data_IF_581125274736
#
_entry.id   IF_581125274736
#
_cell.length_a   1.000
_cell.length_b   1.000
_cell.length_c   1.000
_cell.angle_alpha   90.00
_cell.angle_beta   90.00
_cell.angle_gamma   90.00
#
_symmetry.space_group_name_H-M   'P 1'
#
loop_
_entity.id
_entity.type
_entity.pdbx_description
1 polymer ?
2 non-polymer ?
3 water ?
#
# COMPACT_ATOMS: atom_id res chain seq x y z
N UNK A 23 24.00 -6.21 10.46
CA UNK A 23 24.67 -7.49 10.36
C UNK A 23 24.30 -8.26 9.09
N UNK A 24 23.60 -9.38 9.26
CA UNK A 24 23.35 -10.34 8.18
C UNK A 24 22.43 -9.84 7.08
N UNK A 25 22.84 -10.02 5.82
CA UNK A 25 22.04 -9.63 4.66
C UNK A 25 21.21 -10.79 4.10
N UNK A 26 19.94 -10.81 4.48
CA UNK A 26 19.03 -11.88 4.11
C UNK A 26 18.82 -12.00 2.61
N UNK A 27 19.03 -10.90 1.90
CA UNK A 27 18.82 -10.91 0.45
C UNK A 27 19.79 -11.86 -0.21
N UNK A 29 21.05 -14.73 1.23
CA UNK A 29 20.96 -16.08 1.76
C UNK A 29 20.57 -17.04 0.65
N UNK A 30 21.09 -18.26 0.71
CA UNK A 30 20.82 -19.24 -0.33
C UNK A 30 19.32 -19.51 -0.45
N UNK A 31 18.64 -19.58 0.68
CA UNK A 31 17.21 -19.92 0.69
C UNK A 31 16.32 -18.79 0.16
N UNK A 32 16.89 -17.59 0.03
CA UNK A 32 16.13 -16.44 -0.47
C UNK A 32 15.98 -16.48 -1.98
N UNK A 33 14.75 -16.35 -2.45
CA UNK A 33 14.50 -16.29 -3.87
C UNK A 33 14.07 -14.86 -4.25
N UNK A 34 14.24 -14.53 -5.50
CA UNK A 34 13.91 -13.19 -6.00
C UNK A 34 13.11 -13.30 -7.30
N UNK A 35 12.06 -12.50 -7.41
CA UNK A 35 11.28 -12.42 -8.64
C UNK A 35 11.23 -10.97 -9.08
N UNK A 36 11.29 -10.73 -10.39
CA UNK A 36 11.23 -9.37 -10.92
C UNK A 36 10.17 -9.27 -12.00
N UNK A 37 9.67 -8.06 -12.20
CA UNK A 37 8.63 -7.81 -13.18
C UNK A 37 9.17 -7.67 -14.60
N UNK A 38 10.48 -7.44 -14.69
CA UNK A 38 11.12 -7.38 -16.00
C UNK A 38 12.62 -7.61 -15.88
N UNK A 39 13.22 -7.94 -17.03
CA UNK A 39 14.65 -8.21 -17.14
C UNK A 39 15.17 -9.18 -16.10
N UNK A 40 14.62 -10.37 -16.14
CA UNK A 40 14.98 -11.43 -15.23
C UNK A 40 16.47 -11.79 -15.33
N UNK A 41 17.07 -11.54 -16.50
CA UNK A 41 18.48 -11.85 -16.75
C UNK A 41 19.40 -11.11 -15.79
N UNK A 42 18.90 -10.00 -15.24
CA UNK A 42 19.71 -9.14 -14.37
C UNK A 42 19.24 -9.23 -12.93
N UNK A 43 18.28 -10.11 -12.67
CA UNK A 43 17.68 -10.21 -11.35
C UNK A 43 18.67 -10.52 -10.22
N UNK A 44 19.64 -11.39 -10.45
CA UNK A 44 20.56 -11.73 -9.39
C UNK A 44 21.53 -10.60 -9.10
N UNK A 45 21.60 -9.63 -9.99
CA UNK A 45 22.40 -8.43 -9.74
C UNK A 45 21.87 -7.68 -8.53
N UNK A 46 20.64 -7.97 -8.13
CA UNK A 46 20.05 -7.29 -6.97
C UNK A 46 20.65 -7.74 -5.65
N UNK A 47 21.28 -8.90 -5.64
CA UNK A 47 21.76 -9.44 -4.42
C UNK A 47 23.06 -10.23 -4.58
N UNK A 48 23.97 -9.68 -5.35
CA UNK A 48 25.26 -10.31 -5.59
C UNK A 48 26.40 -9.66 -4.81
N UNK A 49 26.09 -8.67 -3.99
CA UNK A 49 27.08 -8.03 -3.15
C UNK A 49 27.96 -7.02 -3.87
N UNK A 50 27.60 -6.67 -5.10
CA UNK A 50 28.38 -5.74 -5.91
C UNK A 50 27.49 -4.56 -6.28
N UNK A 51 27.79 -3.38 -5.78
CA UNK A 51 26.86 -2.26 -5.95
C UNK A 51 26.79 -1.74 -7.37
N UNK A 52 27.76 -2.13 -8.18
CA UNK A 52 27.79 -1.68 -9.56
C UNK A 52 27.23 -2.64 -10.60
N UNK A 53 26.77 -3.80 -10.18
CA UNK A 53 26.06 -4.69 -11.08
C UNK A 53 24.58 -4.37 -10.86
N UNK A 54 23.91 -3.98 -11.93
CA UNK A 54 22.58 -3.41 -11.85
C UNK A 54 21.45 -4.23 -12.40
N UNK A 55 20.26 -4.03 -11.83
CA UNK A 55 19.03 -4.53 -12.41
C UNK A 55 18.32 -3.30 -12.99
N UNK A 56 18.07 -3.33 -14.28
CA UNK A 56 17.48 -2.21 -14.98
C UNK A 56 16.20 -2.69 -15.62
N UNK A 57 15.08 -2.30 -15.05
CA UNK A 57 13.80 -2.74 -15.59
C UNK A 57 13.50 -2.05 -16.90
N UNK A 58 12.58 -2.67 -17.63
CA UNK A 58 12.07 -2.13 -18.85
C UNK A 58 10.88 -1.21 -18.52
N UNK A 59 10.03 -0.96 -19.50
CA UNK A 59 8.96 0.02 -19.37
C UNK A 59 7.62 -0.46 -18.84
N UNK A 60 7.60 -1.58 -18.14
CA UNK A 60 6.36 -2.06 -17.56
C UNK A 60 5.87 -1.00 -16.59
N UNK A 61 4.54 -0.83 -16.54
CA UNK A 61 3.92 0.21 -15.71
C UNK A 61 4.22 0.02 -14.24
N UNK A 62 4.21 -1.21 -13.76
CA UNK A 62 4.57 -1.44 -12.38
C UNK A 62 5.87 -2.24 -12.31
N UNK A 63 6.97 -1.54 -12.15
CA UNK A 63 8.27 -2.17 -11.98
C UNK A 63 8.37 -2.65 -10.53
N UNK A 64 8.59 -3.94 -10.34
CA UNK A 64 8.57 -4.47 -9.00
C UNK A 64 9.54 -5.64 -8.79
N UNK A 65 9.99 -5.80 -7.56
CA UNK A 65 10.84 -6.92 -7.15
C UNK A 65 10.26 -7.54 -5.88
N UNK A 66 10.16 -8.87 -5.82
CA UNK A 66 9.71 -9.53 -4.59
C UNK A 66 10.74 -10.54 -4.10
N UNK A 67 11.19 -10.36 -2.86
CA UNK A 67 12.06 -11.35 -2.22
C UNK A 67 11.20 -12.30 -1.39
N UNK A 68 11.47 -13.60 -1.54
CA UNK A 68 10.88 -14.62 -0.69
C UNK A 68 12.00 -15.12 0.21
N UNK A 69 11.98 -14.71 1.47
CA UNK A 69 12.99 -15.11 2.43
C UNK A 69 12.89 -16.59 2.83
N UNK A 70 11.82 -17.25 2.37
CA UNK A 70 11.58 -18.68 2.58
C UNK A 70 10.85 -18.97 3.89
N UNK A 71 11.05 -18.10 4.88
CA UNK A 71 10.38 -18.24 6.15
C UNK A 71 10.11 -16.84 6.70
N UNK A 72 9.23 -16.78 7.67
CA UNK A 72 8.96 -15.53 8.31
C UNK A 72 10.16 -15.16 9.20
N UNK A 73 10.83 -14.07 8.86
CA UNK A 73 12.04 -13.65 9.56
C UNK A 73 12.00 -12.26 10.13
N UNK A 74 12.86 -11.99 11.11
CA UNK A 74 13.06 -10.63 11.60
C UNK A 74 13.66 -9.78 10.50
N UNK A 75 13.03 -8.65 10.20
CA UNK A 75 13.62 -7.68 9.29
C UNK A 75 13.80 -6.38 10.05
N UNK A 76 15.05 -5.95 10.20
CA UNK A 76 15.34 -4.73 10.94
C UNK A 76 15.57 -3.48 10.09
N UNK A 77 16.12 -3.66 8.92
CA UNK A 77 16.48 -2.53 8.07
C UNK A 77 16.67 -2.94 6.63
N UNK A 78 16.47 -1.99 5.72
CA UNK A 78 16.58 -2.25 4.30
C UNK A 78 17.31 -1.10 3.59
N UNK A 79 18.32 -1.45 2.78
CA UNK A 79 18.99 -0.47 1.91
C UNK A 79 18.68 -0.74 0.45
N UNK A 80 18.39 0.31 -0.31
CA UNK A 80 18.28 0.22 -1.76
C UNK A 80 19.37 1.07 -2.36
N UNK A 81 20.29 0.45 -3.09
CA UNK A 81 21.36 1.18 -3.74
C UNK A 81 20.88 1.59 -5.12
N UNK A 82 20.73 2.90 -5.33
CA UNK A 82 20.09 3.41 -6.56
C UNK A 82 21.09 4.08 -7.46
N UNK A 83 21.31 3.52 -8.63
CA UNK A 83 22.37 3.95 -9.52
C UNK A 83 21.91 4.81 -10.70
N UNK A 84 20.59 4.87 -10.94
CA UNK A 84 20.05 5.74 -11.97
C UNK A 84 20.19 7.23 -11.65
N UNK A 85 19.88 8.08 -12.62
CA UNK A 85 20.07 9.52 -12.41
C UNK A 85 19.02 10.22 -11.55
N UNK A 86 17.78 9.77 -11.70
CA UNK A 86 16.63 10.46 -11.10
C UNK A 86 16.45 10.02 -9.66
N UNK A 87 15.93 10.91 -8.81
CA UNK A 87 15.57 10.49 -7.45
C UNK A 87 14.65 9.27 -7.51
N UNK A 88 14.92 8.30 -6.66
CA UNK A 88 14.14 7.08 -6.67
C UNK A 88 12.78 7.30 -6.02
N UNK A 89 11.73 6.84 -6.69
CA UNK A 89 10.38 6.83 -6.14
C UNK A 89 10.04 5.37 -5.94
N UNK A 90 9.67 5.01 -4.71
CA UNK A 90 9.55 3.60 -4.35
C UNK A 90 8.66 3.39 -3.13
N UNK A 91 8.21 2.15 -2.98
CA UNK A 91 7.58 1.70 -1.75
C UNK A 91 8.10 0.31 -1.40
N UNK A 92 7.94 -0.05 -0.13
CA UNK A 92 8.34 -1.34 0.38
C UNK A 92 7.14 -1.94 1.10
N UNK A 93 6.82 -3.18 0.76
CA UNK A 93 5.72 -3.91 1.36
C UNK A 93 6.26 -5.22 1.93
N UNK A 94 5.65 -5.71 3.00
CA UNK A 94 6.00 -7.02 3.53
C UNK A 94 4.74 -7.87 3.68
N UNK A 95 4.92 -9.18 3.66
CA UNK A 95 3.81 -10.12 3.84
C UNK A 95 4.29 -11.41 4.48
N UNK A 96 3.35 -12.10 5.14
CA UNK A 96 3.61 -13.43 5.68
C UNK A 96 3.09 -14.52 4.77
N UNK A 97 1.93 -14.30 4.18
CA UNK A 97 1.31 -15.31 3.32
C UNK A 97 1.44 -15.07 1.83
N UNK A 98 1.95 -13.91 1.47
CA UNK A 98 2.13 -13.55 0.09
C UNK A 98 0.89 -13.03 -0.60
N UNK A 99 -0.19 -12.85 0.15
CA UNK A 99 -1.41 -12.33 -0.41
C UNK A 99 -1.83 -11.04 0.26
N UNK A 100 -1.61 -10.94 1.55
CA UNK A 100 -1.97 -9.72 2.26
C UNK A 100 -0.71 -8.94 2.58
N UNK A 101 -0.62 -7.75 1.99
CA UNK A 101 0.60 -6.94 2.07
C UNK A 101 0.48 -5.72 2.97
N UNK A 102 1.54 -5.44 3.70
CA UNK A 102 1.65 -4.23 4.49
C UNK A 102 2.73 -3.29 3.95
N UNK A 103 2.31 -2.12 3.50
CA UNK A 103 3.23 -1.11 2.99
C UNK A 103 3.86 -0.40 4.16
N UNK A 104 5.16 -0.60 4.33
CA UNK A 104 5.87 -0.09 5.49
C UNK A 104 6.71 1.14 5.19
N UNK A 105 7.02 1.37 3.91
CA UNK A 105 7.69 2.59 3.48
C UNK A 105 6.99 3.06 2.21
N UNK A 106 6.59 4.32 2.18
CA UNK A 106 5.90 4.84 1.01
C UNK A 106 6.58 6.11 0.54
N UNK A 107 7.48 5.95 -0.41
CA UNK A 107 8.26 7.06 -0.94
C UNK A 107 7.97 7.28 -2.42
N UNK A 108 6.73 7.02 -2.81
CA UNK A 108 6.33 7.15 -4.21
C UNK A 108 6.39 8.57 -4.76
N UNK A 109 6.46 9.56 -3.86
CA UNK A 109 6.56 10.95 -4.30
C UNK A 109 7.94 11.55 -4.02
N UNK A 110 8.90 10.68 -3.69
CA UNK A 110 10.21 11.17 -3.29
C UNK A 110 10.93 12.01 -4.34
N UNK A 111 11.52 13.11 -3.91
CA UNK A 111 12.35 13.91 -4.79
C UNK A 111 13.79 14.03 -4.29
N UNK A 112 14.09 13.41 -3.14
CA UNK A 112 15.45 13.49 -2.59
C UNK A 112 16.36 12.56 -3.37
N UNK A 113 17.51 13.09 -3.80
CA UNK A 113 18.45 12.31 -4.59
C UNK A 113 19.56 11.77 -3.72
N UNK A 114 19.54 10.46 -3.52
CA UNK A 114 20.50 9.80 -2.66
C UNK A 114 21.12 8.59 -3.36
N UNK A 115 22.33 8.23 -2.97
CA UNK A 115 22.98 7.06 -3.54
C UNK A 115 22.36 5.78 -2.95
N UNK A 116 22.08 5.82 -1.66
CA UNK A 116 21.49 4.68 -0.96
C UNK A 116 20.26 5.15 -0.21
N UNK A 117 19.14 4.49 -0.45
CA UNK A 117 17.92 4.76 0.29
C UNK A 117 17.76 3.73 1.41
N UNK A 118 18.11 4.16 2.62
CA UNK A 118 18.03 3.30 3.80
C UNK A 118 16.72 3.51 4.54
N UNK A 119 16.17 2.44 5.10
CA UNK A 119 15.00 2.53 5.96
C UNK A 119 15.11 1.57 7.14
N UNK A 120 14.95 2.09 8.35
CA UNK A 120 14.95 1.25 9.57
C UNK A 120 13.52 0.93 10.00
N UNK A 121 13.22 -0.35 10.17
CA UNK A 121 11.86 -0.80 10.45
C UNK A 121 11.52 -0.67 11.93
N UNK A 122 10.23 -0.56 12.23
CA UNK A 122 9.77 -0.55 13.62
C UNK A 122 10.25 -1.81 14.30
N UNK A 123 10.42 -1.77 15.62
CA UNK A 123 10.84 -2.94 16.35
C UNK A 123 9.86 -4.09 16.14
N UNK A 124 10.37 -5.29 16.01
CA UNK A 124 9.53 -6.47 15.95
C UNK A 124 8.87 -6.73 14.62
N UNK A 125 9.37 -6.13 13.55
CA UNK A 125 8.83 -6.37 12.22
C UNK A 125 9.33 -7.72 11.70
N UNK A 126 8.44 -8.49 11.14
CA UNK A 126 8.80 -9.73 10.50
C UNK A 126 8.07 -9.94 9.19
N UNK A 127 8.59 -10.81 8.36
CA UNK A 127 7.93 -11.09 7.11
C UNK A 127 8.62 -12.20 6.37
N UNK A 128 7.89 -12.91 5.54
CA UNK A 128 8.50 -13.82 4.61
C UNK A 128 8.77 -13.17 3.24
N UNK A 129 7.89 -12.28 2.80
CA UNK A 129 8.03 -11.64 1.50
C UNK A 129 8.30 -10.16 1.65
N UNK A 130 9.24 -9.65 0.87
CA UNK A 130 9.52 -8.22 0.84
C UNK A 130 9.40 -7.77 -0.60
N UNK A 131 8.48 -6.84 -0.85
CA UNK A 131 8.20 -6.37 -2.19
C UNK A 131 8.54 -4.89 -2.35
N UNK A 132 9.26 -4.58 -3.42
CA UNK A 132 9.71 -3.24 -3.75
C UNK A 132 9.01 -2.81 -5.02
N UNK A 133 8.37 -1.65 -4.99
CA UNK A 133 7.75 -1.11 -6.17
C UNK A 133 8.46 0.18 -6.53
N UNK A 134 8.76 0.35 -7.83
CA UNK A 134 9.49 1.53 -8.27
C UNK A 134 8.66 2.29 -9.30
N UNK A 135 8.42 3.56 -9.03
CA UNK A 135 7.65 4.37 -9.95
C UNK A 135 8.36 5.57 -10.58
N UNK A 136 9.67 5.68 -10.39
CA UNK A 136 10.42 6.73 -11.03
C UNK A 136 10.91 6.27 -12.40
N UNK A 137 11.51 7.21 -13.12
CA UNK A 137 12.14 6.92 -14.39
C UNK A 137 13.62 6.57 -14.15
N UNK A 138 14.19 6.00 -15.28
CA UNK A 138 15.57 5.50 -15.27
C UNK A 138 15.96 4.72 -14.01
N UNK A 139 15.01 3.77 -13.64
CA UNK A 139 15.40 2.99 -12.48
C UNK A 139 16.57 2.04 -12.74
N UNK A 140 17.63 2.13 -11.96
CA UNK A 140 18.72 1.18 -12.06
C UNK A 140 19.14 0.83 -10.65
N UNK A 141 18.86 -0.38 -10.21
CA UNK A 141 19.13 -0.76 -8.82
C UNK A 141 20.41 -1.57 -8.73
N UNK A 142 21.39 -1.05 -8.01
CA UNK A 142 22.66 -1.73 -7.87
C UNK A 142 22.63 -2.86 -6.87
N UNK A 143 21.78 -2.75 -5.86
CA UNK A 143 21.74 -3.75 -4.81
C UNK A 143 20.56 -3.46 -3.88
N UNK A 144 19.92 -4.52 -3.38
CA UNK A 144 18.94 -4.38 -2.31
C UNK A 144 19.41 -5.26 -1.15
N UNK A 145 19.60 -4.62 -0.02
CA UNK A 145 20.08 -5.29 1.18
C UNK A 145 18.98 -5.35 2.23
N UNK A 146 18.69 -6.54 2.73
CA UNK A 146 17.63 -6.72 3.71
C UNK A 146 18.25 -7.27 4.97
N UNK A 147 18.41 -6.42 5.98
CA UNK A 147 19.11 -6.81 7.18
C UNK A 147 18.22 -7.39 8.27
N UNK A 148 18.69 -8.49 8.85
CA UNK A 148 18.03 -9.09 9.97
C UNK A 148 18.84 -8.58 11.15
N UNK A 149 18.17 -7.87 12.04
CA UNK A 149 18.87 -7.30 13.17
C UNK A 149 20.28 -6.98 12.78
N UNK B 24 -22.55 -0.81 15.74
CA UNK B 24 -22.28 -1.85 14.75
C UNK B 24 -21.70 -1.23 13.51
N UNK B 25 -22.20 -0.07 13.12
CA UNK B 25 -21.55 0.67 12.06
C UNK B 25 -20.66 1.65 12.78
N UNK B 26 -19.38 1.33 12.79
CA UNK B 26 -18.34 2.08 13.47
C UNK B 26 -18.09 3.49 12.95
N UNK B 27 -18.42 3.76 11.70
CA UNK B 27 -18.13 5.06 11.10
C UNK B 27 -18.88 6.22 11.78
N UNK B 29 -20.07 5.88 14.99
CA UNK B 29 -19.92 6.10 16.46
C UNK B 29 -19.22 7.45 16.78
N UNK B 30 -19.50 7.98 17.96
CA UNK B 30 -19.00 9.30 18.36
C UNK B 30 -17.50 9.43 18.37
N UNK B 31 -16.82 8.36 18.76
CA UNK B 31 -15.36 8.26 18.83
C UNK B 31 -14.65 8.40 17.47
N UNK B 32 -15.31 7.92 16.41
CA UNK B 32 -14.71 7.86 15.06
C UNK B 32 -14.46 9.26 14.47
N UNK B 33 -13.30 9.51 13.86
CA UNK B 33 -12.94 10.80 13.23
C UNK B 33 -12.56 10.62 11.74
N UNK B 34 -12.58 11.72 10.94
CA UNK B 34 -12.41 11.59 9.48
C UNK B 34 -11.52 12.66 8.84
N UNK B 35 -10.63 12.22 7.96
CA UNK B 35 -9.72 13.10 7.23
C UNK B 35 -9.88 12.81 5.72
N UNK B 36 -9.99 13.87 4.91
CA UNK B 36 -10.12 13.71 3.45
C UNK B 36 -9.05 14.48 2.68
N UNK B 37 -8.74 14.02 1.47
CA UNK B 37 -7.69 14.64 0.67
C UNK B 37 -8.18 15.93 0.04
N UNK B 38 -9.49 16.11 0.02
CA UNK B 38 -10.07 17.31 -0.54
C UNK B 38 -11.52 17.48 -0.06
N UNK B 39 -12.06 18.65 -0.25
CA UNK B 39 -13.43 18.93 0.16
C UNK B 39 -13.82 18.51 1.52
N UNK B 40 -13.09 19.05 2.50
CA UNK B 40 -13.36 18.72 3.88
C UNK B 40 -14.77 19.11 4.32
N UNK B 41 -15.36 20.11 3.68
CA UNK B 41 -16.71 20.56 4.07
C UNK B 41 -17.74 19.44 3.94
N UNK B 42 -17.44 18.46 3.09
CA UNK B 42 -18.36 17.36 2.83
C UNK B 42 -17.94 16.08 3.55
N UNK B 43 -16.83 16.16 4.28
CA UNK B 43 -16.25 14.98 4.89
C UNK B 43 -17.23 14.28 5.83
N UNK B 44 -18.04 15.05 6.55
CA UNK B 44 -19.00 14.44 7.44
C UNK B 44 -20.19 13.78 6.73
N UNK B 45 -20.32 14.07 5.43
CA UNK B 45 -21.30 13.36 4.62
C UNK B 45 -20.99 11.87 4.48
N UNK B 46 -19.73 11.52 4.67
CA UNK B 46 -19.27 10.14 4.64
C UNK B 46 -19.89 9.27 5.73
N UNK B 47 -20.13 9.87 6.90
CA UNK B 47 -20.66 9.10 8.02
C UNK B 47 -21.86 9.74 8.72
N UNK B 48 -22.74 10.36 7.95
CA UNK B 48 -23.88 11.04 8.55
C UNK B 48 -25.14 10.20 8.60
N UNK B 49 -25.05 8.97 8.15
CA UNK B 49 -26.18 8.06 8.13
C UNK B 49 -27.14 8.11 6.95
N UNK B 50 -26.90 9.00 6.01
CA UNK B 50 -27.79 9.17 4.88
C UNK B 50 -27.06 8.82 3.60
N UNK B 51 -27.55 7.81 2.89
CA UNK B 51 -26.86 7.38 1.66
C UNK B 51 -26.88 8.44 0.56
N UNK B 52 -27.87 9.33 0.65
CA UNK B 52 -28.06 10.45 -0.30
C UNK B 52 -27.06 11.62 -0.23
N UNK B 53 -26.49 11.86 0.94
CA UNK B 53 -25.54 12.95 1.12
C UNK B 53 -24.14 12.50 0.83
N UNK B 54 -23.45 13.25 -0.01
CA UNK B 54 -22.20 12.81 -0.60
C UNK B 54 -20.95 13.59 -0.29
N UNK B 55 -19.83 12.89 -0.34
CA UNK B 55 -18.52 13.50 -0.35
C UNK B 55 -17.99 13.27 -1.75
N UNK B 56 -17.62 14.34 -2.42
CA UNK B 56 -17.07 14.25 -3.74
C UNK B 56 -15.67 14.86 -3.70
N UNK B 57 -14.66 14.08 -4.05
CA UNK B 57 -13.29 14.57 -4.03
C UNK B 57 -12.99 15.48 -5.20
N UNK B 58 -11.86 16.19 -5.09
CA UNK B 58 -11.39 17.05 -6.14
C UNK B 58 -10.59 16.24 -7.15
N UNK B 59 -9.73 16.95 -7.87
CA UNK B 59 -8.92 16.35 -8.92
C UNK B 59 -7.52 15.89 -8.47
N UNK B 60 -7.29 15.81 -7.16
CA UNK B 60 -5.98 15.41 -6.66
C UNK B 60 -5.56 14.01 -7.10
N UNK B 61 -4.26 13.83 -7.24
CA UNK B 61 -3.67 12.59 -7.72
C UNK B 61 -3.92 11.38 -6.81
N UNK B 62 -3.87 11.59 -5.49
CA UNK B 62 -4.18 10.51 -4.59
C UNK B 62 -5.43 10.89 -3.83
N UNK B 63 -6.56 10.34 -4.21
CA UNK B 63 -7.82 10.64 -3.57
C UNK B 63 -8.02 9.63 -2.46
N UNK B 64 -8.30 10.10 -1.27
CA UNK B 64 -8.42 9.19 -0.16
C UNK B 64 -9.17 9.73 1.04
N UNK B 65 -9.66 8.81 1.84
CA UNK B 65 -10.35 9.13 3.09
C UNK B 65 -9.77 8.25 4.18
N UNK B 66 -9.49 8.82 5.33
CA UNK B 66 -8.97 8.03 6.43
C UNK B 66 -9.86 8.19 7.67
N UNK B 67 -10.42 7.07 8.13
CA UNK B 67 -11.19 7.04 9.38
C UNK B 67 -10.29 6.64 10.53
N UNK B 68 -10.38 7.36 11.64
CA UNK B 68 -9.69 6.94 12.85
C UNK B 68 -10.76 6.38 13.79
N UNK B 69 -10.69 5.09 14.06
CA UNK B 69 -11.65 4.43 14.89
C UNK B 69 -11.38 4.72 16.36
N UNK B 70 -10.22 5.31 16.61
CA UNK B 70 -9.73 5.78 17.90
C UNK B 70 -8.97 4.69 18.67
N UNK B 71 -9.18 3.43 18.29
CA UNK B 71 -8.48 2.28 18.86
C UNK B 71 -8.70 1.10 17.94
N UNK B 72 -7.95 0.04 18.13
CA UNK B 72 -8.12 -1.13 17.27
C UNK B 72 -9.49 -1.77 17.44
N UNK B 73 -10.11 -2.13 16.34
CA UNK B 73 -11.40 -2.77 16.42
C UNK B 73 -11.52 -3.87 15.40
N UNK B 74 -12.41 -4.82 15.69
CA UNK B 74 -12.64 -5.92 14.78
C UNK B 74 -13.61 -5.47 13.71
N UNK B 75 -13.22 -5.66 12.47
CA UNK B 75 -14.04 -5.23 11.34
C UNK B 75 -14.47 -6.44 10.52
N UNK B 76 -15.78 -6.62 10.38
CA UNK B 76 -16.33 -7.80 9.72
C UNK B 76 -16.66 -7.54 8.25
N UNK B 77 -17.05 -6.31 7.94
CA UNK B 77 -17.45 -5.96 6.59
C UNK B 77 -17.40 -4.46 6.40
N UNK B 78 -17.30 -4.05 5.14
CA UNK B 78 -17.32 -2.64 4.78
C UNK B 78 -18.20 -2.41 3.54
N UNK B 79 -19.10 -1.43 3.64
CA UNK B 79 -19.91 -1.05 2.49
C UNK B 79 -19.53 0.35 2.02
N UNK B 80 -19.50 0.54 0.70
CA UNK B 80 -19.28 1.85 0.11
C UNK B 80 -20.43 2.11 -0.83
N UNK B 81 -21.26 3.09 -0.50
CA UNK B 81 -22.35 3.51 -1.37
C UNK B 81 -21.85 4.55 -2.37
N UNK B 82 -22.01 4.25 -3.65
CA UNK B 82 -21.45 5.07 -4.70
C UNK B 82 -22.58 5.64 -5.57
N UNK B 83 -22.57 6.93 -5.78
CA UNK B 83 -23.65 7.62 -6.49
C UNK B 83 -23.20 8.26 -7.80
N UNK B 84 -21.91 8.16 -8.10
CA UNK B 84 -21.38 8.63 -9.37
C UNK B 84 -21.88 7.82 -10.56
N UNK B 85 -21.45 8.23 -11.74
CA UNK B 85 -21.92 7.61 -12.98
C UNK B 85 -21.04 6.46 -13.48
N UNK B 86 -19.89 6.24 -12.84
CA UNK B 86 -18.92 5.25 -13.31
C UNK B 86 -18.55 4.20 -12.28
N UNK B 87 -18.00 3.06 -12.73
CA UNK B 87 -17.47 2.05 -11.81
C UNK B 87 -16.44 2.67 -10.88
N UNK B 88 -16.49 2.29 -9.62
CA UNK B 88 -15.56 2.79 -8.61
C UNK B 88 -14.32 1.91 -8.58
N UNK B 89 -13.16 2.54 -8.80
CA UNK B 89 -11.88 1.85 -8.63
C UNK B 89 -11.27 2.32 -7.33
N UNK B 90 -11.02 1.39 -6.42
CA UNK B 90 -10.66 1.73 -5.06
C UNK B 90 -9.90 0.61 -4.41
N UNK B 91 -9.21 0.95 -3.33
CA UNK B 91 -8.62 -0.02 -2.42
C UNK B 91 -8.96 0.37 -0.98
N UNK B 92 -8.86 -0.59 -0.07
CA UNK B 92 -9.06 -0.32 1.35
C UNK B 92 -7.88 -0.85 2.16
N UNK B 93 -7.37 0.01 3.03
CA UNK B 93 -6.23 -0.36 3.86
C UNK B 93 -6.56 -0.14 5.33
N UNK B 94 -5.98 -0.94 6.20
CA UNK B 94 -6.11 -0.71 7.63
C UNK B 94 -4.74 -0.54 8.28
N UNK B 95 -4.71 0.15 9.41
CA UNK B 95 -3.47 0.43 10.12
C UNK B 95 -3.70 0.54 11.64
N UNK B 96 -2.73 0.11 12.44
CA UNK B 96 -2.78 0.38 13.87
C UNK B 96 -2.01 1.62 14.27
N UNK B 97 -1.02 2.04 13.50
CA UNK B 97 -0.15 3.13 13.91
C UNK B 97 -0.28 4.36 13.03
N UNK B 98 -0.82 4.17 11.82
CA UNK B 98 -1.05 5.26 10.90
C UNK B 98 0.03 5.41 9.84
N UNK B 99 1.06 4.57 9.92
CA UNK B 99 2.18 4.65 8.98
C UNK B 99 2.45 3.35 8.24
N UNK B 100 1.90 2.24 8.73
CA UNK B 100 1.97 0.97 8.02
C UNK B 100 0.58 0.55 7.57
N UNK B 101 0.41 0.31 6.29
CA UNK B 101 -0.92 0.14 5.75
C UNK B 101 -1.13 -1.23 5.12
N UNK B 102 -2.05 -1.99 5.71
CA UNK B 102 -2.37 -3.33 5.23
C UNK B 102 -3.54 -3.29 4.27
N UNK B 103 -3.29 -3.54 3.01
CA UNK B 103 -4.30 -3.47 2.01
C UNK B 103 -5.16 -4.71 2.14
N UNK B 104 -6.44 -4.51 2.46
CA UNK B 104 -7.35 -5.60 2.72
C UNK B 104 -8.35 -5.81 1.59
N UNK B 105 -8.52 -4.81 0.76
CA UNK B 105 -9.35 -4.91 -0.44
C UNK B 105 -8.65 -4.18 -1.59
N UNK B 106 -8.44 -4.87 -2.71
CA UNK B 106 -7.86 -4.23 -3.88
C UNK B 106 -8.83 -4.34 -5.05
N UNK B 107 -9.55 -3.27 -5.31
CA UNK B 107 -10.48 -3.20 -6.43
C UNK B 107 -10.05 -2.13 -7.40
N UNK B 108 -8.73 -1.98 -7.57
CA UNK B 108 -8.19 -0.95 -8.45
C UNK B 108 -8.45 -1.22 -9.92
N UNK B 109 -8.84 -2.44 -10.25
CA UNK B 109 -9.14 -2.79 -11.63
C UNK B 109 -10.62 -2.95 -11.92
N UNK B 110 -11.47 -2.65 -10.94
CA UNK B 110 -12.88 -2.94 -11.08
C UNK B 110 -13.56 -2.23 -12.25
N UNK B 111 -14.33 -2.99 -13.01
CA UNK B 111 -15.12 -2.45 -14.12
C UNK B 111 -16.63 -2.58 -13.90
N UNK B 112 -17.03 -3.14 -12.77
CA UNK B 112 -18.43 -3.22 -12.39
C UNK B 112 -19.02 -1.88 -11.93
N UNK B 113 -20.10 -1.42 -12.56
CA UNK B 113 -20.74 -0.18 -12.15
C UNK B 113 -21.82 -0.54 -11.15
N UNK B 114 -21.45 -0.49 -9.89
CA UNK B 114 -22.35 -0.84 -8.78
C UNK B 114 -22.83 0.41 -8.05
N UNK B 115 -23.99 0.32 -7.41
CA UNK B 115 -24.46 1.38 -6.54
C UNK B 115 -23.92 1.15 -5.12
N UNK B 116 -23.66 -0.11 -4.80
CA UNK B 116 -23.09 -0.48 -3.51
C UNK B 116 -21.94 -1.44 -3.72
N UNK B 117 -20.79 -1.09 -3.14
CA UNK B 117 -19.63 -1.96 -3.13
C UNK B 117 -19.49 -2.60 -1.75
N UNK B 118 -19.83 -3.88 -1.66
CA UNK B 118 -19.76 -4.56 -0.38
C UNK B 118 -18.49 -5.40 -0.29
N UNK B 119 -17.85 -5.43 0.88
CA UNK B 119 -16.62 -6.15 1.11
C UNK B 119 -16.70 -6.86 2.44
N UNK B 120 -17.05 -8.13 2.37
CA UNK B 120 -17.12 -8.96 3.56
C UNK B 120 -15.74 -9.50 3.83
N UNK B 121 -15.28 -9.35 5.06
CA UNK B 121 -13.93 -9.74 5.44
C UNK B 121 -13.96 -11.05 6.18
N UNK B 122 -13.51 -12.13 5.55
CA UNK B 122 -13.57 -13.45 6.15
C UNK B 122 -12.46 -13.54 7.15
N UNK B 123 -12.77 -14.00 8.34
CA UNK B 123 -11.79 -14.05 9.41
C UNK B 123 -11.81 -12.71 10.13
N UNK B 124 -10.85 -12.49 11.01
CA UNK B 124 -10.79 -11.25 11.74
C UNK B 124 -9.76 -10.25 11.21
N UNK B 125 -10.25 -9.09 10.79
CA UNK B 125 -9.36 -8.01 10.41
C UNK B 125 -9.51 -6.97 11.49
N UNK B 126 -8.41 -6.50 12.00
CA UNK B 126 -8.43 -5.64 13.12
C UNK B 126 -7.62 -4.41 12.76
N UNK B 127 -8.18 -3.23 13.05
CA UNK B 127 -7.45 -2.00 12.81
C UNK B 127 -7.99 -0.82 13.56
N UNK B 128 -7.15 0.16 13.78
CA UNK B 128 -7.55 1.46 14.30
C UNK B 128 -7.97 2.43 13.16
N UNK B 129 -7.11 2.54 12.14
CA UNK B 129 -7.34 3.43 11.00
C UNK B 129 -7.83 2.63 9.81
N UNK B 130 -8.78 3.20 9.08
CA UNK B 130 -9.26 2.57 7.86
C UNK B 130 -9.14 3.63 6.77
N UNK B 131 -8.30 3.33 5.79
CA UNK B 131 -8.04 4.26 4.69
C UNK B 131 -8.66 3.77 3.40
N UNK B 132 -9.33 4.67 2.69
CA UNK B 132 -9.96 4.32 1.43
C UNK B 132 -9.26 5.12 0.38
N UNK B 133 -8.79 4.44 -0.66
CA UNK B 133 -8.09 5.08 -1.75
C UNK B 133 -8.94 4.96 -3.00
N UNK B 134 -9.33 6.09 -3.55
CA UNK B 134 -10.19 6.08 -4.73
C UNK B 134 -9.38 6.46 -5.94
N UNK B 135 -9.23 5.49 -6.82
CA UNK B 135 -8.35 5.59 -7.97
C UNK B 135 -9.10 5.67 -9.30
N UNK B 136 -10.27 6.29 -9.29
CA UNK B 136 -11.05 6.53 -10.49
C UNK B 136 -11.45 7.99 -10.51
N UNK B 137 -11.63 8.53 -11.70
CA UNK B 137 -11.93 9.93 -11.86
C UNK B 137 -13.28 10.42 -11.33
N UNK B 138 -14.28 9.57 -11.42
CA UNK B 138 -15.60 10.01 -11.13
C UNK B 138 -16.13 9.41 -9.81
N UNK B 139 -15.89 10.11 -8.72
CA UNK B 139 -16.17 9.54 -7.42
C UNK B 139 -17.14 10.41 -6.66
N UNK B 140 -18.25 9.82 -6.23
CA UNK B 140 -19.21 10.47 -5.36
C UNK B 140 -19.62 9.43 -4.32
N UNK B 141 -19.16 9.60 -3.08
CA UNK B 141 -19.41 8.60 -2.07
C UNK B 141 -20.58 9.02 -1.16
N UNK B 142 -21.63 8.22 -1.16
CA UNK B 142 -22.82 8.48 -0.35
C UNK B 142 -22.66 8.13 1.11
N UNK B 143 -21.91 7.09 1.40
CA UNK B 143 -21.73 6.69 2.79
C UNK B 143 -20.65 5.64 2.82
N UNK B 144 -19.87 5.63 3.89
CA UNK B 144 -18.96 4.53 4.15
C UNK B 144 -19.34 3.92 5.47
N UNK B 145 -19.73 2.65 5.40
CA UNK B 145 -20.17 1.86 6.56
C UNK B 145 -19.09 0.81 6.90
N UNK B 146 -18.56 0.92 8.10
CA UNK B 146 -17.56 0.00 8.64
C UNK B 146 -18.16 -0.86 9.79
N UNK B 147 -18.55 -2.09 9.49
CA UNK B 147 -19.26 -2.89 10.47
C UNK B 147 -18.34 -3.62 11.44
N UNK B 148 -18.64 -3.53 12.72
CA UNK B 148 -17.85 -4.21 13.75
C UNK B 148 -17.91 -5.72 13.64
N UNK B 149 -16.80 -6.36 13.99
CA UNK B 149 -16.70 -7.80 14.01
C UNK B 149 -16.70 -8.31 15.44
#
# INVERSE_FOLDING_TARGET
>A
XGSSHHHHHHSSGLVPRGSHXASENLAXKDETKVEVTSNNSEANNLRDGNENTLWVPGQEEEKSVTFDLSKEKDISAIDIVSKGNSPLKYSIEISNDGTEWTKIVDENNNEENKAVYSNILKSGKIGRFVRFNFNSENVKIGEIKIYKG
>B
XGSSHHHHHHSSGLVPRGSHXASENLAXKDETKVEVTSNNSEANNLRDGNENTLWVPGQEEEKSVTFDLSKEKDISAIDIVSKGNSPLKYSIEISNDGTEWTKIVDENNNEENKAVYSNILKSGKIGRFVRFNFNSENVKIGEIKIYKG
#
